data_IF_810331539148
#
_entry.id   IF_810331539148
#
_cell.length_a   1.000
_cell.length_b   1.000
_cell.length_c   1.000
_cell.angle_alpha   90.00
_cell.angle_beta   90.00
_cell.angle_gamma   90.00
#
_symmetry.space_group_name_H-M   'P 1'
#
loop_
_entity.id
_entity.type
_entity.pdbx_description
1 polymer ?
#
# COMPACT_ATOMS: atom_id res chain seq x y z
N UNK A 1 11.64 -9.08 -4.95
CA UNK A 1 11.64 -7.49 -5.35
C UNK A 1 10.48 -6.69 -4.14
N UNK A 2 10.34 -5.86 -3.82
CA UNK A 2 9.92 -4.94 -2.73
C UNK A 2 9.32 -3.82 -3.41
N UNK A 3 8.28 -3.15 -3.33
CA UNK A 3 7.61 -1.95 -4.23
C UNK A 3 6.56 -1.34 -3.46
N UNK A 4 6.40 -0.39 -4.14
CA UNK A 4 5.22 0.29 -3.12
C UNK A 4 3.98 0.67 -4.11
N UNK A 5 3.75 -0.82 -4.86
CA UNK A 5 2.25 -1.07 -5.56
C UNK A 5 1.90 -0.44 -6.62
N UNK A 6 3.08 0.24 -7.17
CA UNK A 6 2.54 1.00 -8.61
C UNK A 6 2.42 -0.04 -9.83
N UNK A 7 1.30 0.07 -10.38
CA UNK A 7 0.39 -0.75 -11.42
C UNK A 7 1.26 -1.78 -12.24
N UNK A 8 2.11 -0.42 -12.88
CA UNK A 8 3.22 -1.16 -13.96
C UNK A 8 4.58 -2.12 -13.69
N UNK A 9 4.98 -1.52 -12.31
CA UNK A 9 6.12 -2.97 -12.02
C UNK A 9 5.54 -3.99 -11.30
N UNK A 10 4.00 -4.08 -10.51
CA UNK A 10 3.87 -5.12 -10.41
C UNK A 10 3.48 -6.47 -11.41
N UNK A 11 3.32 -5.35 -12.38
CA UNK A 11 3.46 -6.00 -13.82
C UNK A 11 4.23 -6.55 -15.02
N UNK A 12 5.68 -5.99 -14.56
CA UNK A 12 6.71 -5.97 -14.97
C UNK A 12 7.35 -7.57 -14.97
N UNK A 13 7.65 -7.52 -13.69
CA UNK A 13 8.56 -8.83 -13.35
C UNK A 13 7.80 -10.54 -13.35
N UNK A 14 8.01 -11.03 -14.36
CA UNK A 14 7.52 -12.37 -14.58
C UNK A 14 6.96 -13.10 -12.73
N UNK A 15 6.55 -14.34 -13.61
CA UNK A 15 5.76 -15.13 -11.88
C UNK A 15 6.90 -15.70 -10.78
N UNK A 16 7.92 -15.37 -11.71
CA UNK A 16 9.27 -16.48 -10.59
C UNK A 16 9.77 -15.87 -9.91
N UNK A 17 9.51 -14.02 -9.89
CA UNK A 17 10.17 -13.31 -8.58
C UNK A 17 9.10 -13.05 -8.16
N UNK A 18 9.49 -13.15 -6.70
CA UNK A 18 8.39 -12.93 -5.22
C UNK A 18 8.22 -11.16 -5.46
N UNK A 19 7.31 -10.77 -5.63
CA UNK A 19 7.07 -9.24 -5.54
C UNK A 19 6.30 -9.21 -4.37
N UNK A 20 6.89 -7.92 -2.85
CA UNK A 20 6.12 -7.78 -2.04
C UNK A 20 6.10 -6.11 -2.25
N UNK A 21 4.86 -6.16 -2.31
CA UNK A 21 3.90 -4.80 -1.96
C UNK A 21 4.12 -4.04 -0.32
N UNK A 22 4.90 -3.00 -0.87
CA UNK A 22 5.37 -2.31 0.61
C UNK A 22 3.78 -2.39 1.67
N UNK A 23 3.49 -2.84 3.07
CA UNK A 23 2.95 -2.71 3.85
C UNK A 23 2.25 -0.93 3.83
N UNK A 24 3.50 -0.71 4.34
CA UNK A 24 3.28 0.45 5.39
C UNK A 24 2.38 1.47 3.47
N UNK A 25 2.62 1.16 2.15
CA UNK A 25 2.20 2.45 1.72
C UNK A 25 0.76 1.85 1.31
N UNK A 26 0.54 0.29 1.52
CA UNK A 26 -0.72 -0.34 1.03
C UNK A 26 -1.96 0.44 2.58
N UNK A 27 -1.08 1.09 3.74
CA UNK A 27 -1.82 1.31 4.32
C UNK A 27 -2.30 2.88 4.59
N UNK A 28 -0.88 3.43 3.68
CA UNK A 28 -1.42 5.05 3.33
C UNK A 28 -1.90 5.02 2.22
N UNK A 29 -2.82 4.06 1.66
CA UNK A 29 -3.93 4.33 0.12
C UNK A 29 -4.80 4.09 0.94
N UNK A 30 -5.28 3.15 1.81
CA UNK A 30 -6.43 3.03 2.51
C UNK A 30 -6.31 4.31 3.37
N UNK A 31 -5.72 5.35 4.20
CA UNK A 31 -5.99 6.18 5.21
C UNK A 31 -6.09 7.26 3.96
N UNK A 32 -5.70 7.25 2.34
CA UNK A 32 -6.29 8.32 1.56
C UNK A 32 -7.87 8.18 1.38
N UNK A 33 -8.23 6.97 1.41
CA UNK A 33 -9.95 6.73 1.37
C UNK A 33 -10.17 7.10 2.17
N UNK A 34 -9.95 6.34 3.39
CA UNK A 34 -10.91 6.61 4.88
C UNK A 34 -10.64 7.87 5.74
N UNK A 35 -9.51 8.48 5.44
CA UNK A 35 -8.64 9.43 6.54
C UNK A 35 -8.14 9.17 7.75
N UNK A 36 -7.62 9.53 8.83
CA UNK A 36 -7.09 9.02 10.35
C UNK A 36 -8.14 8.93 11.07
N UNK A 37 -8.96 9.09 10.86
CA UNK A 37 -10.43 9.48 12.16
C UNK A 37 -11.57 9.32 11.04
N UNK A 38 -11.65 8.06 10.59
CA UNK A 38 -13.29 7.89 10.11
C UNK A 38 -14.00 7.62 10.78
N UNK A 39 -15.46 8.60 10.29
CA UNK A 39 -16.53 8.99 11.36
C UNK A 39 -17.70 7.67 11.16
N UNK A 40 -17.51 6.90 10.12
CA UNK A 40 -18.83 5.70 9.84
C UNK A 40 -18.40 4.69 10.67
N UNK A 41 -18.86 4.05 11.33
CA UNK A 41 -18.51 2.74 11.97
C UNK A 41 -17.97 1.55 11.11
N UNK A 42 -18.07 0.99 9.61
CA UNK A 42 -17.99 0.57 9.00
C UNK A 42 -16.08 0.78 8.24
N UNK A 43 -16.38 1.85 8.15
CA UNK A 43 -14.96 2.55 8.36
C UNK A 43 -13.71 2.65 9.20
N UNK A 44 -14.43 3.07 10.36
CA UNK A 44 -13.99 2.27 11.63
C UNK A 44 -13.03 1.03 11.58
N UNK A 45 -13.81 0.44 11.56
CA UNK A 45 -13.59 -0.82 11.62
C UNK A 45 -12.51 -1.51 10.54
N UNK A 46 -12.77 -1.38 8.63
CA UNK A 46 -11.80 -1.65 8.49
C UNK A 46 -10.54 -1.31 8.37
N UNK A 47 -10.31 0.47 9.16
CA UNK A 47 -9.34 0.84 9.17
C UNK A 47 -8.02 0.41 10.50
N UNK A 48 -8.61 0.49 11.06
CA UNK A 48 -8.51 -0.56 12.48
C UNK A 48 -7.34 -2.31 12.14
N UNK A 49 -8.49 -3.01 11.21
CA UNK A 49 -8.23 -4.22 10.58
C UNK A 49 -7.12 -3.51 9.53
N UNK A 50 -7.09 -2.76 8.90
CA UNK A 50 -5.65 -2.27 7.77
C UNK A 50 -4.61 -2.32 8.55
N UNK A 51 -4.89 -1.53 9.66
CA UNK A 51 -3.20 -1.25 10.85
C UNK A 51 -2.87 -2.28 11.06
N UNK A 52 -3.97 -3.53 11.23
CA UNK A 52 -3.04 -5.26 11.69
C UNK A 52 -2.31 -5.50 10.63
N UNK A 53 -2.39 -5.16 9.23
CA UNK A 53 -1.51 -5.35 8.20
C UNK A 53 -0.14 -5.72 8.12
N UNK A 54 0.74 -5.17 9.22
CA UNK A 54 2.00 -4.85 9.29
C UNK A 54 2.86 -6.43 10.34
N UNK A 55 1.69 -6.64 11.22
CA UNK A 55 2.03 -7.72 12.34
C UNK A 55 1.44 -8.61 12.41
N UNK A 56 0.21 -9.08 11.02
CA UNK A 56 -0.48 -10.18 11.73
C UNK A 56 -0.06 -11.35 10.31
N UNK A 57 -0.65 -12.28 10.05
CA UNK A 57 -0.54 -13.43 8.77
C UNK A 57 -1.04 -12.98 7.68
N UNK A 58 -1.38 -13.91 6.41
CA UNK A 58 -2.17 -14.43 5.57
C UNK A 58 -4.12 -14.24 6.22
N UNK A 59 -3.53 -15.31 6.60
CA UNK A 59 -4.92 -16.24 6.78
C UNK A 59 -5.82 -15.03 7.96
N UNK A 60 -5.19 -14.42 8.87
CA UNK A 60 -5.65 -14.02 10.25
C UNK A 60 -5.90 -12.41 9.34
N UNK A 61 -5.63 -12.46 8.34
CA UNK A 61 -6.06 -10.73 7.41
C UNK A 61 -6.65 -10.90 6.63
N UNK A 62 -6.91 -12.06 6.13
CA UNK A 62 -7.93 -12.66 4.75
C UNK A 62 -9.12 -12.92 5.58
N UNK A 63 -9.06 -13.40 6.40
CA UNK A 63 -10.29 -13.79 7.35
C UNK A 63 -10.98 -12.77 7.54
N UNK A 64 -10.27 -11.54 8.65
CA UNK A 64 -10.76 -10.37 8.89
C UNK A 64 -11.49 -9.55 8.18
N UNK A 65 -10.93 -9.50 6.81
CA UNK A 65 -11.26 -8.70 6.05
C UNK A 65 -12.47 -9.30 5.32
N UNK A 66 -12.67 -10.74 5.63
CA UNK A 66 -14.33 -11.51 5.06
C UNK A 66 -14.72 -11.30 5.68
N UNK A 67 -15.22 -11.24 7.54
CA UNK A 67 -15.53 -10.96 8.54
C UNK A 67 -16.26 -9.64 8.22
N UNK A 68 -15.45 -8.53 8.07
CA UNK A 68 -15.61 -7.43 7.83
C UNK A 68 -16.83 -7.12 6.49
N UNK A 69 -16.31 -7.65 5.26
CA UNK A 69 -17.20 -7.70 4.41
C UNK A 69 -19.13 -8.15 4.41
N UNK A 70 -18.60 -9.48 4.96
CA UNK A 70 -19.98 -9.74 5.31
C UNK A 70 -20.90 -9.40 6.30
N UNK A 71 -20.51 -8.50 7.47
CA UNK A 71 -21.00 -7.82 8.01
C UNK A 71 -21.33 -6.52 7.56
N UNK A 72 -20.99 -5.96 6.71
CA UNK A 72 -21.08 -4.12 5.42
C UNK A 72 -21.43 -4.65 4.23
N UNK A 73 -22.02 -5.74 3.64
CA UNK A 73 -22.17 -6.15 2.26
C UNK A 73 -23.07 -5.40 1.82
N UNK A 74 -24.18 -5.30 2.60
CA UNK A 74 -25.45 -4.59 1.69
C UNK A 74 -24.96 -2.82 2.58
N UNK A 75 -24.73 -2.35 3.34
CA UNK A 75 -24.18 -0.96 3.52
C UNK A 75 -23.18 -0.66 2.43
N UNK A 76 -21.88 -1.21 1.39
CA UNK A 76 -21.00 -1.19 0.92
C UNK A 76 -22.06 -0.89 -0.56
N UNK A 77 -23.24 -2.01 -0.82
CA UNK A 77 -23.74 -1.68 -1.92
C UNK A 77 -25.21 -0.85 -1.88
N UNK A 78 -25.29 -0.24 -1.07
CA UNK A 78 -26.24 1.03 -0.79
C UNK A 78 -26.04 2.23 -2.13
N UNK A 79 -27.13 2.05 -2.86
CA UNK A 79 -26.47 3.23 -3.81
C UNK A 79 -28.25 4.34 -3.83
N UNK A 80 -27.54 5.64 -4.48
CA UNK A 80 -28.88 6.90 -4.62
C UNK A 80 -28.85 6.77 -6.17
N UNK A 81 -29.49 7.26 -6.68
CA UNK A 81 -29.64 7.96 -8.20
C UNK A 81 -29.72 9.39 -8.36
N UNK A 82 -28.49 9.90 -8.98
CA UNK A 82 -27.85 11.06 -9.52
C UNK A 82 -29.08 12.46 -10.19
N UNK A 83 -29.01 13.61 -10.17
CA UNK A 83 -29.94 14.18 -11.07
C UNK A 83 -29.90 14.02 -12.43
N UNK A 84 -29.30 12.88 -13.22
CA UNK A 84 -29.11 12.52 -13.96
C UNK A 84 -29.84 11.08 -14.55
N UNK A 85 -30.46 10.40 -13.44
CA UNK A 85 -31.58 9.33 -13.66
C UNK A 85 -29.95 7.68 -13.51
N UNK A 86 -28.91 8.32 -12.89
CA UNK A 86 -27.82 7.03 -12.49
C UNK A 86 -27.25 6.67 -11.47
N UNK A 87 -27.19 5.44 -11.53
CA UNK A 87 -27.28 4.74 -9.95
C UNK A 87 -25.81 5.04 -9.46
N UNK A 88 -25.68 5.71 -8.17
CA UNK A 88 -24.26 5.23 -7.85
C UNK A 88 -24.10 4.94 -6.53
N UNK A 89 -23.17 4.55 -6.03
CA UNK A 89 -22.65 3.86 -4.95
C UNK A 89 -23.04 5.36 -3.68
N UNK A 90 -23.36 4.57 -3.22
CA UNK A 90 -23.23 6.06 -1.67
C UNK A 90 -22.22 6.01 -0.91
N UNK A 91 -21.43 4.85 -0.64
CA UNK A 91 -20.07 4.93 0.12
C UNK A 91 -18.82 4.23 -0.61
N UNK A 92 -18.51 5.11 -2.03
CA UNK A 92 -17.75 4.97 -3.20
C UNK A 92 -16.36 5.07 -2.56
N UNK A 93 -15.66 5.99 -1.70
CA UNK A 93 -14.44 6.09 -0.70
C UNK A 93 -14.13 4.07 0.04
N UNK A 94 -15.08 4.21 0.95
CA UNK A 94 -15.41 2.55 1.77
C UNK A 94 -15.09 1.77 1.04
N UNK A 95 -16.03 1.65 -0.41
CA UNK A 95 -15.75 0.46 -1.58
C UNK A 95 -14.26 0.47 -2.41
N UNK A 96 -13.62 1.57 -2.17
CA UNK A 96 -12.45 1.97 -2.84
C UNK A 96 -11.01 1.26 -1.64
N UNK A 97 -11.68 1.54 -0.79
CA UNK A 97 -10.21 1.44 0.62
C UNK A 97 -10.60 -0.27 0.29
N UNK A 98 -11.57 -0.61 0.64
CA UNK A 98 -12.07 -2.65 0.63
C UNK A 98 -11.49 -2.85 -0.13
N UNK A 99 -11.72 -2.47 -2.06
CA UNK A 99 -11.23 -2.61 -2.68
C UNK A 99 -9.85 -2.98 -2.92
N UNK A 100 -8.87 -1.78 -2.49
CA UNK A 100 -7.51 -1.71 -2.60
C UNK A 100 -6.96 -2.98 -1.87
N UNK A 101 -7.43 -3.29 -0.93
CA UNK A 101 -6.87 -4.55 -0.15
C UNK A 101 -7.06 -5.65 -0.77
N UNK A 102 -8.96 -5.82 -1.11
CA UNK A 102 -9.17 -7.13 -1.88
C UNK A 102 -7.71 -7.19 -2.93
N UNK A 103 -7.26 -6.62 -3.52
CA UNK A 103 -6.86 -6.67 -5.17
C UNK A 103 -5.17 -6.62 -4.66
N UNK A 104 -4.75 -6.27 -4.04
CA UNK A 104 -3.61 -5.93 -3.42
C UNK A 104 -3.13 -7.09 -2.77
N UNK A 105 -4.05 -8.00 -1.69
CA UNK A 105 -3.73 -9.02 -0.74
C UNK A 105 -2.70 -10.10 -1.59
N UNK A 106 -2.46 -10.17 -2.57
CA UNK A 106 -1.30 -11.25 -3.23
C UNK A 106 0.25 -10.58 -3.27
N UNK A 107 -0.02 -10.10 -2.88
CA UNK A 107 1.31 -9.05 -3.09
C UNK A 107 1.34 -8.66 -1.99
N UNK A 108 0.67 -8.58 -0.59
CA UNK A 108 1.00 -7.66 0.65
C UNK A 108 1.93 -9.20 1.40
N UNK A 109 1.39 -10.33 1.55
CA UNK A 109 2.02 -11.49 2.41
C UNK A 109 2.98 -12.09 1.65
N UNK A 110 3.97 -11.86 -0.19
CA UNK A 110 5.07 -12.53 -0.65
C UNK A 110 5.80 -12.97 0.40
N UNK A 111 6.14 -11.69 1.53
CA UNK A 111 7.42 -11.48 2.71
C UNK A 111 7.19 -12.86 3.46
N UNK A 112 5.87 -13.39 3.82
CA UNK A 112 5.39 -14.50 4.39
C UNK A 112 5.47 -15.75 3.88
N UNK A 113 5.19 -15.90 2.60
CA UNK A 113 5.04 -16.85 1.46
C UNK A 113 6.37 -17.16 1.26
N UNK A 114 7.61 -16.09 1.53
CA UNK A 114 9.12 -16.70 0.91
C UNK A 114 10.27 -16.11 1.91
N UNK A 115 9.91 -17.17 3.71
CA UNK A 115 10.73 -16.24 4.60
C UNK A 115 11.81 -16.71 4.10
N UNK A 116 12.31 -18.16 3.43
CA UNK A 116 14.18 -17.76 3.40
C UNK A 116 14.30 -16.91 2.44
N UNK A 117 13.84 -16.07 1.66
CA UNK A 117 14.50 -14.93 0.99
C UNK A 117 14.52 -13.98 2.22
N UNK A 118 14.04 -13.85 3.26
CA UNK A 118 14.02 -12.49 3.85
C UNK A 118 13.91 -11.08 3.69
N UNK A 119 12.40 -11.52 2.98
CA UNK A 119 12.17 -10.57 2.13
C UNK A 119 11.43 -9.12 3.24
N UNK A 120 12.04 -8.27 3.29
CA UNK A 120 11.11 -7.35 4.15
C UNK A 120 9.97 -6.66 3.74
N UNK A 121 8.65 -6.69 4.72
CA UNK A 121 7.13 -6.61 4.65
C UNK A 121 7.06 -4.70 4.14
N UNK A 122 8.22 -3.75 4.55
CA UNK A 122 7.92 -2.44 4.20
C UNK A 122 9.42 -1.98 3.55
N UNK A 123 9.04 -0.69 2.61
CA UNK A 123 10.14 -0.11 1.91
C UNK A 123 10.64 0.96 3.06
N UNK A 124 10.87 1.23 4.55
CA UNK A 124 11.02 2.11 5.38
C UNK A 124 12.63 2.08 5.51
N UNK A 125 13.89 0.50 5.66
CA UNK A 125 14.72 1.34 5.32
C UNK A 125 15.34 2.07 4.15
N UNK A 126 14.35 1.51 2.96
CA UNK A 126 14.89 2.17 1.51
C UNK A 126 14.73 3.79 1.75
N UNK A 127 13.52 4.14 2.27
CA UNK A 127 13.37 4.92 2.03
C UNK A 127 13.79 6.06 3.39
N UNK A 128 14.54 5.20 3.92
CA UNK A 128 15.21 6.31 4.98
C UNK A 128 16.80 6.81 4.47
N UNK A 129 16.95 5.72 3.19
CA UNK A 129 18.26 5.99 2.57
C UNK A 129 18.20 6.50 1.71
N UNK A 130 17.03 6.67 1.38
CA UNK A 130 16.63 7.93 -0.42
C UNK A 130 16.37 9.64 0.57
N UNK A 131 16.64 9.25 1.79
CA UNK A 131 15.60 10.96 2.49
C UNK A 131 17.10 11.29 2.86
N UNK A 132 18.13 10.28 3.44
CA UNK A 132 19.78 10.53 3.67
C UNK A 132 20.00 11.70 2.35
N UNK A 133 20.14 10.62 1.30
CA UNK A 133 20.90 11.11 -0.34
C UNK A 133 20.14 12.16 -0.92
N UNK A 134 18.90 12.18 -0.68
CA UNK A 134 18.15 13.72 -0.78
C UNK A 134 18.39 14.95 0.22
N UNK A 135 19.21 14.53 1.61
CA UNK A 135 19.14 15.58 2.14
C UNK A 135 21.08 16.02 1.97
N UNK A 136 21.43 15.44 1.74
CA UNK A 136 22.98 15.32 0.71
C UNK A 136 22.98 16.08 0.01
N UNK A 137 22.63 15.60 -1.20
CA UNK A 137 21.74 16.41 -2.32
C UNK A 137 21.77 17.88 -2.45
N UNK A 138 20.56 18.13 -1.40
CA UNK A 138 20.42 19.23 -1.11
C UNK A 138 21.47 20.70 -0.68
N UNK A 139 22.24 19.78 0.52
CA UNK A 139 23.52 20.44 0.77
C UNK A 139 24.21 20.73 -0.13
N UNK A 140 24.48 20.40 -1.28
CA UNK A 140 25.32 20.54 -2.67
C UNK A 140 24.58 20.84 -3.87
N UNK A 141 23.53 21.76 -3.29
CA UNK A 141 22.83 22.35 -4.59
C UNK A 141 23.47 22.52 -6.09
N UNK A 142 24.67 23.36 -6.08
CA UNK A 142 25.47 23.81 -7.15
C UNK A 142 26.25 22.45 -8.03
N UNK A 143 26.10 21.04 -7.52
CA UNK A 143 27.12 20.14 -8.16
C UNK A 143 26.31 19.94 -9.84
N UNK A 144 27.00 19.82 -10.71
CA UNK A 144 26.94 19.61 -11.79
C UNK A 144 26.04 18.38 -12.03
N UNK A 145 25.13 18.12 -13.04
CA UNK A 145 24.53 16.57 -13.47
C UNK A 145 25.31 15.67 -13.24
N UNK A 146 26.81 15.66 -14.12
CA UNK A 146 27.68 14.51 -14.10
C UNK A 146 27.87 13.87 -12.93
N UNK A 147 28.52 14.92 -11.77
CA UNK A 147 29.30 15.17 -10.31
C UNK A 147 27.74 14.56 -9.46
N UNK A 148 26.68 14.86 -9.59
CA UNK A 148 25.39 14.20 -8.73
C UNK A 148 25.36 12.80 -9.24
N UNK A 149 24.92 12.56 -10.57
CA UNK A 149 24.69 11.10 -11.02
C UNK A 149 26.54 10.22 -10.52
N UNK A 150 27.77 10.57 -10.59
CA UNK A 150 28.25 10.11 -9.54
C UNK A 150 28.22 9.61 -8.03
N UNK A 151 27.86 11.45 -7.33
CA UNK A 151 27.93 10.79 -6.10
C UNK A 151 26.47 10.03 -5.70
N UNK A 152 25.38 9.62 -6.39
CA UNK A 152 24.04 8.78 -6.23
C UNK A 152 24.88 7.30 -6.42
N UNK A 153 25.62 7.02 -7.40
CA UNK A 153 26.39 5.86 -7.87
C UNK A 153 26.95 5.20 -6.49
N UNK A 154 28.19 6.33 -6.10
CA UNK A 154 28.99 5.65 -5.07
C UNK A 154 28.09 5.81 -3.79
N UNK A 155 27.17 6.45 -3.15
CA UNK A 155 26.32 6.13 -2.12
C UNK A 155 25.22 5.17 -2.14
N UNK A 156 25.11 4.50 -3.26
CA UNK A 156 24.55 3.09 -3.28
C UNK A 156 25.47 2.40 -2.76
N UNK A 157 26.76 2.12 -3.22
CA UNK A 157 28.07 1.47 -2.86
C UNK A 157 28.81 1.30 -1.98
N UNK A 158 28.27 2.32 -1.11
CA UNK A 158 29.18 2.02 0.12
C UNK A 158 27.72 1.46 1.28
#
# INVERSE_FOLDING_TARGET
>A
IICEGRKGLLGLFGKEIPIQMCNFHQVAIVRRYLTKKPKLQASKELWEHTLTLVHTDKESFEGGLQLWLIKWNDFLNERNIDSNGKKRYIHKKLRSAYNSLKNNLKWLFSWYENMEFKIPNTTNALDGQFSDLKNKLRNHNGLEIKRKMKYIDEFFKA
#
